data_IF_542311287437
#
_entry.id   IF_542311287437
#
_cell.length_a   1.000
_cell.length_b   1.000
_cell.length_c   1.000
_cell.angle_alpha   90.00
_cell.angle_beta   90.00
_cell.angle_gamma   90.00
#
_symmetry.space_group_name_H-M   'P 1'
#
loop_
_entity.id
_entity.type
_entity.pdbx_description
1 polymer ?
#
# COMPACT_ATOMS: atom_id res chain seq x y z
N UNK A 1 -29.78 13.57 12.20
CA UNK A 1 -29.31 12.66 11.75
C UNK A 1 -28.29 12.12 10.57
N UNK A 2 -26.60 12.93 11.09
CA UNK A 2 -25.61 13.26 10.63
C UNK A 2 -25.22 11.71 9.61
N UNK A 3 -25.33 11.59 8.50
CA UNK A 3 -24.43 10.61 8.15
C UNK A 3 -22.83 11.09 7.89
N UNK A 4 -22.02 10.07 9.02
CA UNK A 4 -20.51 10.58 8.63
C UNK A 4 -20.18 9.75 7.47
N UNK A 5 -19.88 10.71 6.76
CA UNK A 5 -19.25 10.07 4.88
C UNK A 5 -17.55 10.25 5.60
N UNK A 6 -17.69 8.85 5.58
CA UNK A 6 -16.18 8.91 5.49
C UNK A 6 -15.07 9.55 4.09
N UNK A 7 -14.32 10.24 4.46
CA UNK A 7 -13.59 10.91 3.48
C UNK A 7 -13.13 9.68 1.85
N UNK A 8 -13.55 9.69 1.07
CA UNK A 8 -13.23 9.17 -0.32
C UNK A 8 -11.63 9.54 -0.39
N UNK A 9 -10.93 8.77 -1.12
CA UNK A 9 -9.68 8.35 -0.97
C UNK A 9 -8.95 9.85 -1.82
N UNK A 10 -8.39 10.40 -1.89
CA UNK A 10 -8.11 11.74 -2.53
C UNK A 10 -7.64 10.75 -4.01
N UNK A 11 -8.37 11.52 -4.82
CA UNK A 11 -7.72 10.52 -6.60
C UNK A 11 -6.66 11.74 -7.07
N UNK A 12 -5.85 10.87 -6.68
CA UNK A 12 -4.37 11.12 -7.49
C UNK A 12 -3.91 10.41 -8.76
N UNK A 13 -3.22 10.77 -9.83
CA UNK A 13 -3.08 10.50 -10.73
C UNK A 13 -2.31 9.19 -10.58
N UNK A 14 -2.15 8.03 -10.82
CA UNK A 14 -1.04 6.53 -10.69
C UNK A 14 0.46 7.31 -10.57
N UNK A 15 1.54 6.99 -10.23
CA UNK A 15 2.63 7.35 -10.11
C UNK A 15 3.56 6.21 -10.93
N UNK A 16 3.48 4.91 -10.48
CA UNK A 16 4.03 3.55 -11.49
C UNK A 16 2.46 2.59 -11.61
N UNK A 17 3.42 1.48 -12.46
CA UNK A 17 2.37 0.53 -12.80
C UNK A 17 2.69 -0.53 -11.59
N UNK A 18 1.43 -1.24 -11.58
CA UNK A 18 1.66 -2.35 -10.05
C UNK A 18 1.93 -3.68 -11.03
N UNK A 19 2.31 -3.98 -12.32
CA UNK A 19 1.61 -5.38 -12.79
C UNK A 19 0.80 -6.18 -12.10
N UNK A 20 1.34 -7.95 -12.05
CA UNK A 20 0.32 -8.45 -11.21
C UNK A 20 0.32 -8.21 -10.16
N UNK A 21 -1.00 -8.00 -9.30
CA UNK A 21 -1.05 -7.65 -7.91
C UNK A 21 -1.83 -8.67 -7.23
N UNK A 22 -1.18 -9.32 -6.27
CA UNK A 22 -1.27 -10.87 -5.03
C UNK A 22 -1.25 -9.87 -3.55
N UNK A 23 -1.83 -10.92 -2.75
CA UNK A 23 -1.74 -10.62 -1.61
C UNK A 23 -1.67 -12.66 -0.92
N UNK A 24 -0.69 -12.16 -0.06
CA UNK A 24 -0.42 -13.09 1.04
C UNK A 24 -2.22 -13.94 1.72
N UNK A 25 -1.98 -15.12 2.06
CA UNK A 25 -3.41 -15.29 3.16
C UNK A 25 -3.71 -14.55 4.02
N UNK A 26 -2.66 -14.21 5.06
CA UNK A 26 -2.69 -13.61 6.23
C UNK A 26 -3.14 -12.04 6.10
N UNK A 27 -2.71 -11.48 5.05
CA UNK A 27 -2.99 -10.26 4.78
C UNK A 27 -4.20 -10.30 4.40
N UNK A 28 -4.64 -10.98 2.95
CA UNK A 28 -5.69 -11.46 3.24
C UNK A 28 -7.11 -11.36 4.21
N UNK A 29 -6.63 -12.28 5.16
CA UNK A 29 -7.23 -12.25 6.04
C UNK A 29 -7.35 -11.36 7.14
N UNK A 30 -6.37 -10.75 7.68
CA UNK A 30 -6.30 -9.46 8.23
C UNK A 30 -7.22 -8.66 7.60
N UNK A 31 -7.29 -8.35 6.36
CA UNK A 31 -7.90 -7.22 6.24
C UNK A 31 -9.82 -7.25 6.07
N UNK A 32 -9.91 -8.19 5.66
CA UNK A 32 -11.21 -8.89 5.90
C UNK A 32 -11.55 -8.76 7.19
N UNK A 33 -11.06 -9.10 8.16
CA UNK A 33 -11.42 -9.33 9.66
C UNK A 33 -11.64 -7.64 10.30
N UNK A 34 -11.31 -6.62 9.86
CA UNK A 34 -10.91 -5.39 10.53
C UNK A 34 -11.81 -4.82 8.91
N UNK A 35 -12.39 -5.09 8.20
CA UNK A 35 -13.04 -4.25 7.36
C UNK A 35 -12.19 -3.37 6.13
N UNK A 36 -11.08 -3.47 6.75
CA UNK A 36 -10.06 -2.86 5.30
C UNK A 36 -10.07 -3.28 4.00
N UNK A 37 -10.39 -2.22 2.87
CA UNK A 37 -10.46 -2.34 1.19
C UNK A 37 -8.91 -2.86 0.97
N UNK A 38 -8.90 -4.07 0.56
CA UNK A 38 -7.29 -3.80 -0.74
C UNK A 38 -6.96 -3.00 -1.54
N UNK A 39 -8.03 -2.42 -2.40
CA UNK A 39 -8.63 -1.29 -3.36
C UNK A 39 -8.08 -0.01 -2.77
N UNK A 40 -8.53 0.27 -1.67
CA UNK A 40 -7.69 1.68 -1.16
C UNK A 40 -6.69 1.71 -0.33
N UNK A 41 -6.07 0.60 0.43
CA UNK A 41 -4.45 0.59 0.24
C UNK A 41 -3.75 0.87 -0.96
N UNK A 42 -3.83 -0.13 -2.02
CA UNK A 42 -3.34 0.07 -3.36
C UNK A 42 -3.58 1.21 -3.78
N UNK A 43 -4.53 1.71 -4.44
CA UNK A 43 -4.98 3.06 -4.91
C UNK A 43 -4.28 4.02 -4.00
N UNK A 44 -3.77 4.29 -2.39
CA UNK A 44 -3.06 5.01 -1.93
C UNK A 44 -1.20 4.61 -2.25
N UNK A 45 -0.97 3.13 -2.17
CA UNK A 45 0.30 3.23 -3.00
C UNK A 45 0.81 3.73 -4.04
N UNK A 46 -0.25 3.45 -5.05
CA UNK A 46 0.03 4.25 -6.21
C UNK A 46 0.18 5.69 -6.35
N UNK A 47 -0.44 6.34 -5.52
CA UNK A 47 -0.81 7.70 -5.69
C UNK A 47 0.45 8.50 -4.75
N UNK A 48 1.18 7.95 -4.09
CA UNK A 48 2.34 8.05 -3.52
C UNK A 48 1.70 8.56 -2.13
N UNK A 49 1.23 8.29 -0.94
CA UNK A 49 0.45 8.29 -0.01
C UNK A 49 0.80 6.50 0.77
N UNK A 50 2.39 6.55 1.01
CA UNK A 50 3.13 5.53 1.32
C UNK A 50 3.00 4.77 3.18
N UNK A 51 1.63 5.40 3.10
CA UNK A 51 1.25 5.20 4.81
C UNK A 51 2.55 5.67 5.92
N UNK A 52 2.66 4.73 6.87
CA UNK A 52 3.86 4.89 7.95
C UNK A 52 5.26 4.51 7.79
N UNK A 53 5.48 5.72 6.57
CA UNK A 53 6.66 5.51 6.15
C UNK A 53 7.22 7.15 6.44
N UNK A 54 8.87 7.28 7.41
CA UNK A 54 9.82 8.61 6.83
C UNK A 54 9.63 9.22 6.06
N UNK A 55 10.19 10.68 5.98
CA UNK A 55 10.15 11.04 4.66
C UNK A 55 11.48 10.76 4.10
N UNK A 56 12.32 10.21 4.75
CA UNK A 56 13.35 9.60 3.98
C UNK A 56 12.46 8.57 3.38
N UNK A 57 12.37 7.46 3.57
CA UNK A 57 11.63 6.33 3.45
C UNK A 57 10.66 6.80 1.95
N UNK A 58 9.99 7.92 2.02
CA UNK A 58 9.21 8.37 0.80
C UNK A 58 10.04 8.59 -0.08
N UNK A 59 10.56 9.51 0.32
CA UNK A 59 12.25 10.08 -0.61
C UNK A 59 12.59 8.90 -1.46
N UNK A 60 13.24 8.13 -0.80
CA UNK A 60 13.69 6.53 -1.48
C UNK A 60 12.44 6.46 -2.32
N UNK A 61 11.41 5.71 -2.32
CA UNK A 61 10.55 5.56 -3.07
C UNK A 61 10.03 6.25 -4.56
N UNK A 62 10.17 8.13 -4.21
CA UNK A 62 10.48 8.79 -4.86
C UNK A 62 11.47 8.51 -6.15
N UNK A 63 12.34 8.02 -5.40
CA UNK A 63 13.42 8.01 -6.16
C UNK A 63 13.59 6.54 -7.47
N UNK A 64 13.24 5.21 -6.42
CA UNK A 64 12.61 3.98 -6.77
C UNK A 64 11.54 4.12 -8.14
N UNK A 65 10.91 5.33 -8.02
CA UNK A 65 9.98 5.19 -9.54
C UNK A 65 11.36 5.40 -10.34
N UNK A 66 11.85 6.50 -10.45
CA UNK A 66 12.91 7.27 -11.60
C UNK A 66 13.73 6.19 -11.97
N UNK A 67 14.06 5.31 -10.85
CA UNK A 67 15.74 4.50 -10.83
C UNK A 67 15.35 3.68 -11.13
N UNK A 68 13.86 2.55 -10.90
CA UNK A 68 13.43 1.06 -11.60
C UNK A 68 14.36 0.57 -10.29
N UNK A 69 13.89 1.09 -8.87
CA UNK A 69 14.07 0.20 -7.75
C UNK A 69 12.30 -0.13 -7.62
N UNK A 70 12.65 -1.48 -6.37
CA UNK A 70 11.48 -1.40 -5.45
C UNK A 70 10.79 -0.41 -4.86
N UNK A 71 9.53 -0.50 -4.80
CA UNK A 71 8.88 0.34 -4.34
C UNK A 71 7.73 -0.28 -2.96
N UNK A 72 7.92 0.33 -1.77
CA UNK A 72 7.79 -0.23 -0.37
C UNK A 72 6.61 0.85 -0.08
N UNK A 73 5.52 0.24 0.98
CA UNK A 73 4.38 0.63 1.52
C UNK A 73 4.51 -0.01 3.00
N UNK A 74 4.14 0.96 3.99
CA UNK A 74 3.48 -0.13 5.58
C UNK A 74 2.34 0.96 5.96
N UNK A 75 0.95 0.44 5.61
CA UNK A 75 -0.11 0.99 6.53
C UNK A 75 -0.30 0.12 7.67
N UNK A 76 -0.33 0.77 8.94
CA UNK A 76 -1.28 0.60 10.23
C UNK A 76 -2.89 0.31 9.74
N UNK A 77 -2.92 -1.04 9.49
CA UNK A 77 -4.61 -0.98 9.61
C UNK A 77 -4.89 -1.18 11.21
N UNK A 78 -4.75 -1.22 12.23
CA UNK A 78 -4.73 -1.77 13.62
C UNK A 78 -4.22 -1.29 14.75
N UNK A 79 -4.00 -1.54 15.59
CA UNK A 79 -3.41 -1.17 16.99
C UNK A 79 -1.80 -1.71 17.09
N UNK A 80 -2.16 -3.15 16.19
CA UNK A 80 -1.34 -4.35 16.53
C UNK A 80 -1.03 -4.78 14.89
N UNK A 81 -1.54 -4.39 14.00
CA UNK A 81 -1.59 -4.90 12.30
C UNK A 81 -1.07 -3.95 11.56
N UNK A 82 -0.27 -4.26 10.75
CA UNK A 82 0.31 -3.70 9.95
C UNK A 82 0.13 -4.39 8.39
N UNK A 83 -0.12 -3.80 7.11
CA UNK A 83 0.10 -4.75 5.99
C UNK A 83 1.42 -3.48 4.99
N UNK A 84 2.25 -4.64 4.76
CA UNK A 84 3.17 -4.03 3.58
C UNK A 84 2.56 -4.51 2.25
N UNK A 85 2.97 -3.16 1.58
CA UNK A 85 2.50 -3.10 0.27
C UNK A 85 4.07 -3.10 -0.74
N UNK A 86 4.15 -4.35 -1.41
CA UNK A 86 5.91 -3.91 -2.24
C UNK A 86 5.44 -4.05 -3.44
N UNK A 87 6.11 -3.19 -4.31
CA UNK A 87 6.45 -3.32 -5.79
C UNK A 87 8.10 -3.25 -6.68
N UNK A 88 7.65 -5.21 -7.44
CA UNK A 88 9.17 -5.49 -7.68
C UNK A 88 10.01 -3.90 -9.08
N UNK A 89 11.19 -4.14 -8.60
CA UNK A 89 12.07 -3.12 -9.35
C UNK A 89 11.53 -3.07 -10.76
N UNK A 90 11.41 -3.92 -11.39
CA UNK A 90 10.70 -4.42 -12.55
C UNK A 90 8.89 -4.01 -13.29
N UNK A 91 8.40 -3.80 -12.18
CA UNK A 91 7.05 -3.66 -11.72
C UNK A 91 6.20 -4.73 -12.59
N UNK A 92 7.11 -5.96 -13.13
CA UNK A 92 6.09 -7.08 -12.81
C UNK A 92 5.21 -7.15 -11.84
N UNK A 93 5.33 -7.13 -10.38
CA UNK A 93 3.93 -7.85 -9.21
C UNK A 93 3.92 -6.62 -8.26
N UNK A 94 2.88 -6.51 -7.52
CA UNK A 94 2.62 -5.83 -6.66
C UNK A 94 2.20 -7.21 -5.39
N UNK A 95 2.36 -7.21 -4.51
CA UNK A 95 2.34 -7.56 -3.05
C UNK A 95 1.99 -7.14 -1.66
N UNK A 96 0.66 -7.67 -1.13
CA UNK A 96 -0.21 -7.32 0.01
C UNK A 96 0.40 -8.46 0.76
N UNK A 97 1.36 -8.11 1.76
CA UNK A 97 1.49 -9.21 2.90
C UNK A 97 1.78 -8.59 4.62
N UNK A 98 1.80 -9.37 5.16
CA UNK A 98 2.16 -8.95 6.72
C UNK A 98 3.62 -8.79 6.76
N UNK A 99 3.96 -7.78 7.81
CA UNK A 99 5.41 -7.62 8.10
C UNK A 99 6.47 -9.36 8.51
N UNK A 100 5.54 -10.15 8.97
CA UNK A 100 6.13 -11.75 9.29
C UNK A 100 6.02 -12.37 8.32
N UNK A 101 5.37 -11.88 7.28
CA UNK A 101 4.97 -12.84 6.01
C UNK A 101 6.16 -13.23 4.98
N UNK A 102 7.61 -11.68 5.15
CA UNK A 102 8.61 -11.72 4.50
C UNK A 102 9.90 -11.85 5.11
#
# INVERSE_FOLDING_TARGET
MSEDVKPSPAKGKPLFSLGQVVATRGALNAMIELGVSPDELIHRHITGDWGDLGAEDQQQNLLAIRSGMRIFCSYKISASTKIWIITEADRSSTTLLLPDEY
#
